data_IF_593733571198
#
_entry.id   IF_593733571198
#
_cell.length_a   1.000
_cell.length_b   1.000
_cell.length_c   1.000
_cell.angle_alpha   90.00
_cell.angle_beta   90.00
_cell.angle_gamma   90.00
#
_symmetry.space_group_name_H-M   'P 1'
#
loop_
_entity.id
_entity.type
_entity.pdbx_description
1 polymer ?
#
# COMPACT_ATOMS: atom_id res chain seq x y z
N UNK A 1 -2.02 -14.72 -14.99
CA UNK A 1 -0.92 -13.71 -14.72
C UNK A 1 -1.09 -12.56 -13.37
N UNK A 2 -0.48 -12.82 -12.52
CA UNK A 2 -0.59 -12.71 -11.66
C UNK A 2 -0.63 -11.11 -11.44
N UNK A 3 -1.34 -10.28 -10.63
CA UNK A 3 -0.59 -8.95 -10.03
C UNK A 3 -1.07 -8.36 -8.79
N UNK A 4 0.25 -9.05 -7.90
CA UNK A 4 0.29 -8.57 -6.85
C UNK A 4 1.20 -7.30 -6.72
N UNK A 5 1.09 -7.41 -5.23
CA UNK A 5 1.97 -5.89 -4.56
C UNK A 5 3.46 -6.16 -4.77
N UNK A 6 4.04 -6.02 -4.89
CA UNK A 6 5.67 -5.95 -5.22
C UNK A 6 6.51 -5.15 -3.81
N UNK A 7 5.97 -3.83 -3.50
CA UNK A 7 6.40 -2.63 -2.74
C UNK A 7 5.55 -1.54 -2.71
N UNK A 8 5.94 -0.92 -1.74
CA UNK A 8 5.44 0.78 -1.18
C UNK A 8 6.03 1.42 -1.82
N UNK A 9 5.61 2.23 -2.42
CA UNK A 9 6.51 3.44 -2.64
C UNK A 9 5.87 5.17 -1.91
N UNK A 10 4.85 5.04 -1.34
CA UNK A 10 4.56 6.19 -0.73
C UNK A 10 3.94 5.47 0.43
N UNK A 11 3.78 6.71 1.56
CA UNK A 11 2.33 6.54 2.31
C UNK A 11 1.98 7.60 2.14
N UNK A 12 0.34 7.88 3.26
CA UNK A 12 -0.19 9.40 3.67
C UNK A 12 -1.36 8.83 4.16
N UNK A 13 -2.04 9.99 4.86
CA UNK A 13 -2.99 9.86 5.88
C UNK A 13 -3.62 11.26 5.52
N UNK A 14 -5.08 10.80 5.88
CA UNK A 14 -5.94 11.52 5.44
C UNK A 14 -6.83 11.66 6.94
N UNK A 15 -6.31 12.99 7.65
CA UNK A 15 -7.64 13.11 8.62
C UNK A 15 -8.52 13.53 8.96
N UNK A 16 -9.35 12.72 9.22
CA UNK A 16 -11.23 12.97 9.10
C UNK A 16 -11.63 13.14 10.81
N UNK A 17 -12.62 13.76 10.72
CA UNK A 17 -13.58 14.62 11.90
C UNK A 17 -12.97 13.57 13.02
N UNK A 18 -13.25 12.06 12.79
CA UNK A 18 -13.16 11.29 13.91
C UNK A 18 -12.07 10.43 14.20
N UNK A 19 -11.10 10.24 12.96
CA UNK A 19 -10.46 9.30 12.74
C UNK A 19 -9.54 9.62 11.89
N UNK A 20 -8.21 8.86 11.62
CA UNK A 20 -7.26 9.27 10.64
C UNK A 20 -7.34 7.61 9.63
N UNK A 21 -7.41 8.19 8.10
CA UNK A 21 -7.16 6.81 7.49
C UNK A 21 -6.52 6.94 6.33
N UNK A 22 -5.04 5.58 6.94
CA UNK A 22 -4.03 5.39 6.19
C UNK A 22 -3.99 5.24 4.82
N UNK A 23 -2.91 5.54 3.75
CA UNK A 23 -3.06 4.79 2.62
C UNK A 23 -1.39 4.53 2.12
N UNK A 24 -1.76 3.86 1.14
CA UNK A 24 -0.18 3.34 0.90
C UNK A 24 -0.14 3.52 -0.78
N UNK A 25 0.78 4.02 -0.93
CA UNK A 25 1.03 3.91 -2.59
C UNK A 25 1.34 2.69 -3.24
N UNK A 26 1.00 1.34 -3.85
CA UNK A 26 1.66 0.30 -3.67
C UNK A 26 1.79 -0.20 -5.16
N UNK A 27 2.78 -0.65 -5.35
CA UNK A 27 3.87 -0.83 -6.94
C UNK A 27 2.96 -2.52 -6.53
N UNK A 28 2.49 -2.45 -8.00
CA UNK A 28 2.59 -4.30 -8.40
C UNK A 28 3.19 -4.52 -9.66
N UNK A 29 3.35 -6.21 -10.10
CA UNK A 29 4.42 -6.63 -10.58
C UNK A 29 4.28 -6.17 -11.64
N UNK A 30 3.57 -5.86 -13.15
CA UNK A 30 3.47 -5.37 -14.16
C UNK A 30 3.08 -3.97 -14.61
N UNK A 31 3.05 -2.87 -13.22
CA UNK A 31 3.20 -1.67 -13.44
C UNK A 31 4.16 -0.91 -13.18
N UNK A 32 4.24 0.13 -14.04
CA UNK A 32 5.26 0.84 -13.58
C UNK A 32 5.09 2.37 -12.63
N UNK A 33 5.54 3.15 -11.93
CA UNK A 33 5.55 4.02 -10.70
C UNK A 33 4.62 4.87 -11.04
N UNK A 34 4.08 4.95 -12.70
CA UNK A 34 2.92 6.09 -12.45
C UNK A 34 1.75 5.59 -12.25
N UNK A 35 1.63 4.07 -12.64
CA UNK A 35 0.65 3.25 -12.37
C UNK A 35 0.40 2.77 -11.27
N UNK A 36 1.23 2.82 -9.85
CA UNK A 36 0.81 2.35 -8.94
C UNK A 36 -0.23 3.56 -8.21
N UNK A 37 -0.84 2.73 -6.88
CA UNK A 37 -2.50 3.29 -6.83
C UNK A 37 -2.57 3.08 -5.12
N UNK A 38 -2.89 4.23 -4.86
CA UNK A 38 -2.86 4.19 -3.52
C UNK A 38 -4.60 3.00 -2.99
N UNK A 39 -3.69 2.44 -1.66
CA UNK A 39 -4.75 1.64 -1.28
C UNK A 39 -4.94 2.05 -0.12
N UNK A 40 -5.98 1.56 0.80
CA UNK A 40 -5.82 1.34 2.41
C UNK A 40 -5.07 0.71 2.82
N UNK A 41 -4.06 1.48 4.49
CA UNK A 41 -3.33 0.69 4.33
C UNK A 41 -3.45 -0.46 5.38
N UNK A 42 -4.70 -0.39 6.00
CA UNK A 42 -5.16 -1.80 6.78
C UNK A 42 -5.78 -2.59 6.58
N UNK A 43 -6.04 -2.70 4.49
CA UNK A 43 -6.33 -3.71 4.25
C UNK A 43 -5.13 -4.31 3.78
N UNK A 44 -3.83 -3.35 3.09
CA UNK A 44 -2.85 -4.24 2.24
C UNK A 44 -2.06 -4.65 3.86
N UNK A 45 -2.40 -4.58 4.88
CA UNK A 45 -1.83 -4.82 6.10
C UNK A 45 -2.14 -6.29 6.37
N UNK A 46 -3.17 -6.42 6.59
CA UNK A 46 -4.00 -7.61 6.16
C UNK A 46 -3.60 -8.91 5.12
N UNK A 47 -3.68 -8.22 4.21
CA UNK A 47 -3.56 -9.48 3.08
C UNK A 47 -2.14 -9.38 2.73
N UNK A 48 -1.09 -8.71 2.86
CA UNK A 48 -0.17 -8.64 2.07
C UNK A 48 0.98 -7.95 3.37
N UNK A 49 0.96 -8.63 4.85
CA UNK A 49 2.16 -8.19 5.90
C UNK A 49 3.31 -8.49 5.58
N UNK A 50 3.62 -9.29 4.70
CA UNK A 50 4.73 -8.71 4.32
C UNK A 50 5.55 -7.64 3.77
N UNK A 51 4.74 -6.55 2.89
CA UNK A 51 4.86 -5.84 2.63
C UNK A 51 5.62 -4.67 3.95
N UNK A 52 4.72 -5.01 4.98
CA UNK A 52 5.25 -4.27 6.14
C UNK A 52 6.03 -4.85 7.51
N UNK A 53 6.41 -5.74 6.95
CA UNK A 53 7.42 -6.27 8.19
C UNK A 53 9.09 -5.53 7.89
N UNK A 54 9.61 -5.79 9.31
CA UNK A 54 10.94 -5.17 8.72
C UNK A 54 11.46 -6.32 8.47
N UNK A 55 12.86 -5.84 7.74
CA UNK A 55 13.78 -6.40 6.95
C UNK A 55 14.48 -7.87 7.75
N UNK A 56 14.46 -7.95 7.33
CA UNK A 56 15.19 -9.26 8.09
C UNK A 56 16.08 -9.39 8.62
#
# INVERSE_FOLDING_TARGET
MECHPVRILDFSDRVMRNRTINYVKVLRTNQSKREAAWELEAQMHEKYPELFKPGK
#
